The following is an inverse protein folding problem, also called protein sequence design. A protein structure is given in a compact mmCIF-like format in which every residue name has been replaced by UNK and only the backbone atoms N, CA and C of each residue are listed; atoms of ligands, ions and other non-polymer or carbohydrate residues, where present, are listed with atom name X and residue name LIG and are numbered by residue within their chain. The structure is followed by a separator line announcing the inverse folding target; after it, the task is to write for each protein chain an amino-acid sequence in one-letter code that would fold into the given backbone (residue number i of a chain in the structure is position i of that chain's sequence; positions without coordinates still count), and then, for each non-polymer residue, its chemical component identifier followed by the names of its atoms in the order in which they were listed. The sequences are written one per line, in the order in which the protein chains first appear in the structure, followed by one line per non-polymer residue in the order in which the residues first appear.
data_IF_908417793469
#
_entry.id   IF_908417793469
#
_cell.length_a   1.000
_cell.length_b   1.000
_cell.length_c   1.000
_cell.angle_alpha   90.00
_cell.angle_beta   90.00
_cell.angle_gamma   90.00
#
_symmetry.space_group_name_H-M   'P 1'
#
loop_
_entity.id
_entity.type
_entity.pdbx_description
1 polymer ?
#
# COMPACT_ATOMS: atom_id res chain seq x y z
N UNK A 1 10.92 -4.70 -21.04
CA UNK A 1 10.19 -4.12 -22.30
C UNK A 1 9.01 -5.44 -23.25
N UNK A 2 7.76 -4.96 -22.79
CA UNK A 2 6.59 -5.57 -23.44
C UNK A 2 5.96 -4.32 -23.88
N UNK A 3 5.41 -4.70 -25.15
CA UNK A 3 4.97 -4.04 -26.42
C UNK A 3 3.62 -2.67 -26.24
N UNK A 4 3.91 -1.98 -26.70
CA UNK A 4 2.74 -1.05 -26.75
C UNK A 4 1.87 -1.67 -27.94
N UNK A 5 0.48 -1.80 -26.85
CA UNK A 5 -0.64 -2.13 -27.92
C UNK A 5 -1.72 -1.72 -27.17
N UNK A 6 -2.51 -0.96 -27.40
CA UNK A 6 -3.96 -0.63 -27.06
C UNK A 6 -4.12 0.44 -25.70
N UNK A 7 -3.44 1.66 -25.82
CA UNK A 7 -3.89 2.86 -25.20
C UNK A 7 -4.13 2.88 -23.28
N UNK A 8 -3.85 1.82 -22.36
CA UNK A 8 -4.75 1.81 -21.03
C UNK A 8 -3.25 2.07 -20.40
N UNK A 9 -3.19 3.38 -19.53
CA UNK A 9 -1.96 3.09 -18.83
C UNK A 9 -1.51 2.19 -17.61
N UNK A 10 -1.15 1.63 -17.43
CA UNK A 10 -1.13 0.75 -16.37
C UNK A 10 -0.66 1.34 -15.34
N UNK A 11 -1.90 0.88 -14.11
CA UNK A 11 -1.79 1.53 -12.98
C UNK A 11 -0.44 1.54 -12.36
N UNK A 12 -0.41 2.41 -11.74
CA UNK A 12 1.03 2.71 -11.48
C UNK A 12 1.03 2.53 -9.82
N UNK A 13 -0.20 3.50 -9.35
CA UNK A 13 -0.77 2.90 -7.63
C UNK A 13 -1.28 2.08 -6.88
N UNK A 14 -1.76 1.95 -6.00
CA UNK A 14 -3.04 0.79 -5.37
C UNK A 14 -4.35 1.38 -5.68
N UNK A 15 -4.21 2.88 -5.45
CA UNK A 15 -5.89 3.42 -5.73
C UNK A 15 -6.13 3.27 -7.02
N UNK A 16 -5.15 3.37 -8.06
CA UNK A 16 -5.28 3.25 -9.25
C UNK A 16 -5.96 1.73 -9.94
N UNK A 17 -5.36 0.80 -9.01
CA UNK A 17 -5.37 -0.74 -9.33
C UNK A 17 -6.93 -1.26 -8.97
N UNK A 18 -7.06 -0.58 -8.17
CA UNK A 18 -8.47 -1.23 -7.31
C UNK A 18 -9.92 0.00 -8.18
N UNK A 19 -9.48 1.17 -8.58
CA UNK A 19 -10.20 2.11 -9.21
C UNK A 19 -10.77 1.13 -11.13
N UNK A 20 -9.58 0.15 -11.44
CA UNK A 20 -9.50 -0.39 -12.34
C UNK A 20 -10.17 -1.47 -12.10
N UNK A 21 -9.82 -2.28 -11.31
CA UNK A 21 -10.72 -3.48 -10.73
C UNK A 21 -12.31 -3.03 -10.78
N UNK A 22 -12.56 -1.99 -9.65
CA UNK A 22 -14.41 -1.84 -9.84
C UNK A 22 -14.91 -2.08 -10.84
N UNK A 23 -14.12 -1.07 -11.70
CA UNK A 23 -14.36 -0.45 -13.13
C UNK A 23 -14.57 -2.34 -14.64
N UNK A 24 -13.88 -2.95 -14.18
CA UNK A 24 -13.84 -3.99 -14.39
C UNK A 24 -14.94 -5.35 -14.38
N UNK A 25 -15.10 -4.96 -12.61
CA UNK A 25 -16.52 -5.83 -12.39
C UNK A 25 -17.31 -5.25 -12.38
N UNK A 26 -17.78 -4.16 -12.49
CA UNK A 26 -19.11 -3.55 -13.02
C UNK A 26 -19.07 -3.87 -14.54
N UNK A 27 -18.48 -3.74 -15.39
CA UNK A 27 -18.20 -4.13 -16.81
C UNK A 27 -18.68 -5.36 -17.24
N UNK A 28 -17.79 -6.27 -16.16
CA UNK A 28 -18.70 -7.80 -16.13
C UNK A 28 -19.78 -8.32 -16.05
N UNK A 29 -20.19 -7.55 -14.78
CA UNK A 29 -21.93 -7.61 -14.53
C UNK A 29 -22.66 -7.06 -15.40
N UNK A 30 -22.36 -6.04 -16.30
CA UNK A 30 -23.88 -5.68 -17.21
C UNK A 30 -23.11 -6.40 -18.52
N UNK A 31 -22.16 -6.76 -18.96
CA UNK A 31 -22.07 -7.70 -19.94
C UNK A 31 -23.03 -9.08 -19.54
N UNK A 32 -23.32 -9.60 -18.48
CA UNK A 32 -23.65 -10.91 -18.26
C UNK A 32 -25.06 -10.78 -18.22
N UNK A 33 -25.74 -9.37 -17.42
CA UNK A 33 -27.19 -9.39 -17.24
C UNK A 33 -27.68 -8.61 -18.22
N UNK A 34 -27.36 -7.40 -19.24
CA UNK A 34 -27.65 -6.66 -20.18
C UNK A 34 -27.46 -6.81 -21.37
N UNK A 35 -26.68 -7.69 -21.85
CA UNK A 35 -26.68 -7.88 -23.38
C UNK A 35 -25.81 -6.50 -24.01
N UNK A 36 -25.14 -6.11 -23.46
CA UNK A 36 -24.90 -4.60 -24.31
C UNK A 36 -23.24 -5.09 -25.18
N UNK A 37 -23.66 -4.63 -26.51
CA UNK A 37 -22.49 -4.25 -27.45
C UNK A 37 -21.20 -3.66 -26.99
N UNK A 38 -20.22 -3.92 -27.01
CA UNK A 38 -19.00 -3.30 -26.98
C UNK A 38 -18.78 -1.74 -27.68
N UNK A 39 -19.57 -0.57 -27.17
CA UNK A 39 -19.20 0.46 -27.41
C UNK A 39 -19.42 1.35 -25.95
N UNK A 40 -18.16 1.90 -25.90
CA UNK A 40 -17.65 3.17 -24.54
C UNK A 40 -17.97 2.38 -23.26
N UNK A 41 -16.51 2.18 -22.93
CA UNK A 41 -16.14 1.02 -21.64
C UNK A 41 -15.99 1.60 -20.32
N UNK A 42 -16.09 3.22 -20.47
CA UNK A 42 -16.20 4.48 -19.41
C UNK A 42 -17.42 4.38 -18.30
N UNK A 43 -18.33 4.49 -19.11
CA UNK A 43 -20.38 4.75 -18.09
C UNK A 43 -20.34 4.06 -17.64
N UNK A 44 -20.27 3.97 -16.59
CA UNK A 44 -21.26 3.45 -15.24
C UNK A 44 -22.64 3.64 -15.51
N UNK A 45 -23.57 2.95 -15.54
CA UNK A 45 -24.59 3.38 -15.40
C UNK A 45 -25.31 3.97 -14.28
N UNK A 46 -26.18 4.54 -14.41
CA UNK A 46 -26.94 5.23 -13.32
C UNK A 46 -27.35 4.24 -11.92
N UNK A 47 -27.74 2.90 -11.90
CA UNK A 47 -28.20 2.05 -11.31
C UNK A 47 -27.10 1.58 -10.56
N UNK A 48 -26.03 1.28 -11.82
CA UNK A 48 -25.08 0.95 -11.16
C UNK A 48 -23.73 2.05 -10.12
N UNK A 49 -24.05 2.91 -10.45
CA UNK A 49 -23.82 4.38 -9.46
C UNK A 49 -24.14 3.98 -8.14
N UNK A 50 -25.74 4.05 -7.96
CA UNK A 50 -26.15 3.99 -6.98
C UNK A 50 -25.98 2.95 -5.66
N UNK A 51 -25.76 1.61 -6.48
CA UNK A 51 -26.01 0.56 -5.82
C UNK A 51 -24.66 0.97 -5.47
N UNK A 52 -23.27 0.72 -6.51
CA UNK A 52 -21.39 1.15 -5.51
C UNK A 52 -21.58 1.94 -4.32
N UNK A 53 -22.28 3.41 -4.26
CA UNK A 53 -22.12 4.26 -3.19
C UNK A 53 -23.03 3.56 -2.06
N UNK A 54 -24.26 3.02 -2.92
CA UNK A 54 -24.59 2.01 -1.31
C UNK A 54 -23.59 1.69 -0.36
N UNK A 55 -23.13 0.24 -1.19
CA UNK A 55 -21.77 0.07 -0.66
C UNK A 55 -20.85 0.09 -0.49
N UNK A 56 -20.34 1.58 -0.81
CA UNK A 56 -19.44 2.35 -0.32
C UNK A 56 -20.08 3.15 1.18
N UNK A 57 -21.27 3.19 1.31
CA UNK A 57 -21.54 3.84 2.70
C UNK A 57 -21.35 2.45 3.51
N UNK A 58 -22.03 1.54 2.90
CA UNK A 58 -21.92 0.25 4.02
C UNK A 58 -20.58 -0.08 4.41
N UNK A 59 -19.39 -0.16 3.70
CA UNK A 59 -18.46 0.14 3.82
C UNK A 59 -17.72 1.11 5.13
N UNK A 60 -18.12 2.04 4.43
CA UNK A 60 -17.45 2.99 5.60
C UNK A 60 -18.31 2.69 7.12
N UNK A 61 -19.41 2.66 7.36
CA UNK A 61 -19.95 2.78 8.50
C UNK A 61 -19.25 1.24 9.08
N UNK A 62 -19.11 -0.17 8.51
CA UNK A 62 -18.21 -0.94 8.62
C UNK A 62 -16.98 -1.15 9.45
N UNK A 63 -16.58 -0.16 8.73
CA UNK A 63 -15.17 0.48 8.68
C UNK A 63 -14.97 1.54 10.00
N UNK A 64 -15.58 2.08 10.30
CA UNK A 64 -15.96 3.12 11.57
C UNK A 64 -16.03 2.21 12.85
N UNK A 65 -17.14 1.08 12.81
CA UNK A 65 -17.66 0.25 13.69
C UNK A 65 -16.18 -0.83 14.03
N UNK A 66 -15.13 -0.98 12.99
CA UNK A 66 -14.26 -2.10 13.12
C UNK A 66 -14.65 -3.55 13.05
N UNK A 67 -16.07 -3.33 11.81
CA UNK A 67 -16.46 -5.01 11.47
C UNK A 67 -15.76 -5.34 10.19
N UNK A 68 -15.82 -6.64 10.42
CA UNK A 68 -15.28 -7.34 9.03
C UNK A 68 -16.74 -8.53 8.11
N UNK A 69 -17.43 -8.48 8.95
CA UNK A 69 -18.93 -9.30 9.50
C UNK A 69 -20.07 -8.92 9.76
N UNK A 70 -21.02 -8.52 9.06
CA UNK A 70 -22.25 -7.95 9.48
C UNK A 70 -23.37 -8.50 8.39
N UNK A 71 -24.34 -8.02 9.19
CA UNK A 71 -25.79 -8.91 8.67
C UNK A 71 -27.08 -8.14 8.04
N UNK A 72 -28.04 -9.03 7.53
CA UNK A 72 -29.02 -7.92 6.98
C UNK A 72 -29.81 -6.84 7.29
N UNK A 73 -29.51 -6.61 8.66
CA UNK A 73 -29.70 -5.17 9.12
C UNK A 73 -29.18 -3.93 8.86
N UNK A 74 -27.53 -4.33 8.65
CA UNK A 74 -26.78 -3.85 8.34
C UNK A 74 -26.56 -2.95 6.24
N UNK A 75 -27.56 -4.20 5.71
CA UNK A 75 -27.83 -3.52 4.62
C UNK A 75 -28.76 -2.92 4.17
N UNK A 76 -30.02 -3.57 5.16
CA UNK A 76 -30.89 -2.58 5.32
C UNK A 76 -30.99 -1.25 5.41
N UNK A 77 -30.07 -0.62 6.65
CA UNK A 77 -30.23 0.77 7.43
C UNK A 77 -29.02 1.66 6.10
N UNK A 78 -28.47 0.78 5.11
CA UNK A 78 -27.81 1.43 3.91
C UNK A 78 -28.92 1.60 2.53
N UNK A 79 -30.44 1.36 3.24
CA UNK A 79 -31.05 0.75 1.69
C UNK A 79 -30.42 0.00 0.88
N UNK A 80 -29.64 -1.29 0.77
CA UNK A 80 -29.14 -2.62 0.08
C UNK A 80 -30.58 -3.49 0.21
N UNK A 81 -31.52 -3.97 -1.01
CA UNK A 81 -32.04 -4.97 -0.94
C UNK A 81 -31.26 -6.26 -0.75
N UNK A 82 -31.88 -6.93 0.08
CA UNK A 82 -30.75 -8.48 0.39
C UNK A 82 -31.09 -9.48 -1.31
N UNK A 83 -32.11 -9.03 -1.86
CA UNK A 83 -32.37 -9.59 -3.29
C UNK A 83 -30.95 -9.04 -3.98
N UNK A 84 -30.86 -7.71 -3.70
CA UNK A 84 -29.86 -7.02 -4.91
C UNK A 84 -28.65 -7.38 -4.41
N UNK A 85 -28.26 -8.10 -2.80
CA UNK A 85 -26.85 -7.82 -2.56
C UNK A 85 -26.62 -9.29 -2.76
N UNK A 86 -27.35 -10.32 -2.59
CA UNK A 86 -27.42 -11.40 -3.50
C UNK A 86 -26.76 -12.31 -5.24
N UNK A 87 -27.72 -10.91 -5.24
CA UNK A 87 -27.25 -11.03 -7.19
C UNK A 87 -25.57 -10.26 -6.85
N UNK A 88 -25.28 -9.42 -6.68
CA UNK A 88 -23.94 -8.71 -6.00
C UNK A 88 -22.90 -10.02 -6.27
N UNK A 89 -23.57 -10.71 -5.06
CA UNK A 89 -22.59 -12.14 -4.27
C UNK A 89 -22.39 -13.02 -5.60
N UNK A 90 -23.00 -13.01 -6.26
CA UNK A 90 -23.35 -14.44 -7.42
C UNK A 90 -22.31 -13.74 -8.52
N UNK A 91 -22.22 -12.42 -9.17
CA UNK A 91 -21.63 -11.55 -9.95
C UNK A 91 -20.29 -11.26 -9.87
N UNK A 92 -20.45 -10.63 -8.90
CA UNK A 92 -19.02 -9.39 -8.60
C UNK A 92 -19.02 -10.66 -6.95
N UNK A 93 -18.51 -12.01 -6.86
CA UNK A 93 -17.59 -12.68 -5.85
C UNK A 93 -16.31 -12.26 -5.30
N UNK A 94 -15.72 -11.26 -6.15
CA UNK A 94 -14.69 -10.57 -5.78
C UNK A 94 -14.92 -9.10 -4.82
N UNK A 95 -16.07 -8.67 -5.18
CA UNK A 95 -16.50 -7.76 -4.19
C UNK A 95 -17.54 -8.24 -2.41
N UNK A 96 -18.20 -9.04 -2.93
CA UNK A 96 -19.16 -9.46 -2.02
C UNK A 96 -19.70 -10.47 -1.47
N UNK A 97 -19.34 -11.07 -0.24
CA UNK A 97 -19.59 -12.46 -0.27
C UNK A 97 -21.36 -12.92 0.92
N UNK A 98 -21.92 -13.46 0.44
CA UNK A 98 -22.81 -14.26 1.24
C UNK A 98 -22.11 -15.64 1.91
N UNK A 99 -22.62 -15.63 3.29
CA UNK A 99 -22.39 -16.88 4.11
C UNK A 99 -23.50 -17.70 4.87
N UNK A 100 -23.97 -18.87 4.74
CA UNK A 100 -24.61 -19.54 5.61
C UNK A 100 -23.76 -19.93 6.68
N UNK A 101 -23.55 -19.26 8.40
CA UNK A 101 -23.35 -19.98 9.51
C UNK A 101 -24.49 -21.01 9.97
N UNK A 102 -23.91 -21.38 10.99
CA UNK A 102 -24.71 -22.53 11.76
C UNK A 102 -26.07 -21.54 12.57
N UNK A 103 -27.02 -22.24 12.62
CA UNK A 103 -28.53 -22.17 12.39
C UNK A 103 -29.17 -20.96 11.13
N UNK A 104 -28.46 -21.38 10.02
CA UNK A 104 -28.93 -20.65 9.17
C UNK A 104 -29.29 -19.26 9.05
N UNK A 105 -28.19 -18.53 9.72
CA UNK A 105 -28.39 -17.05 10.10
C UNK A 105 -27.42 -16.72 8.69
N UNK A 106 -27.62 -15.62 7.93
CA UNK A 106 -26.78 -15.24 6.38
C UNK A 106 -26.34 -14.37 7.20
N UNK A 107 -24.63 -14.12 6.71
CA UNK A 107 -23.73 -13.33 7.03
C UNK A 107 -23.38 -12.53 6.05
N UNK A 108 -22.83 -11.50 5.88
CA UNK A 108 -22.22 -10.72 5.01
C UNK A 108 -20.94 -10.35 5.10
N UNK A 109 -19.92 -10.58 4.34
CA UNK A 109 -18.63 -9.48 4.16
C UNK A 109 -18.17 -9.04 2.82
N UNK A 110 -17.35 -8.10 2.97
CA UNK A 110 -16.47 -7.82 1.80
C UNK A 110 -15.25 -9.01 1.76
N UNK A 111 -14.82 -9.46 0.50
CA UNK A 111 -14.36 -10.32 -0.03
C UNK A 111 -12.57 -10.21 0.36
N UNK A 112 -12.47 -8.95 0.41
CA UNK A 112 -11.03 -8.42 1.29
C UNK A 112 -11.46 -7.25 2.31
N UNK A 113 -10.85 -7.16 3.16
CA UNK A 113 -10.76 -5.79 3.86
C UNK A 113 -10.28 -4.40 3.03
N UNK A 114 -9.64 -4.82 2.34
CA UNK A 114 -9.01 -3.50 1.27
C UNK A 114 -9.99 -2.95 0.16
N UNK A 115 -10.94 -4.26 -0.01
CA UNK A 115 -12.19 -3.43 -0.96
C UNK A 115 -13.47 -3.16 0.28
N UNK A 116 -13.49 -3.13 1.48
CA UNK A 116 -14.21 -2.31 2.44
C UNK A 116 -13.35 -0.98 2.58
N UNK A 117 -11.74 -0.99 2.80
CA UNK A 117 -11.54 0.26 2.95
C UNK A 117 -11.50 1.11 1.37
N UNK A 118 -11.47 0.39 0.28
CA UNK A 118 -11.11 1.32 -0.82
C UNK A 118 -12.94 2.02 -1.11
N UNK A 119 -13.74 1.30 -0.74
CA UNK A 119 -14.96 1.68 -0.85
C UNK A 119 -15.56 2.65 0.23
N UNK A 120 -14.97 2.66 1.68
CA UNK A 120 -15.27 3.79 2.93
C UNK A 120 -14.40 4.70 1.85
N UNK A 121 -13.52 4.57 1.22
CA UNK A 121 -12.76 5.87 0.92
C UNK A 121 -13.60 6.69 -0.37
N UNK A 122 -13.94 5.87 -1.41
CA UNK A 122 -14.81 6.26 -2.01
C UNK A 122 -16.02 7.13 -1.75
N UNK A 123 -17.00 6.99 -0.80
CA UNK A 123 -17.93 7.09 0.30
C UNK A 123 -17.06 8.64 0.70
N UNK A 124 -16.14 8.86 1.02
CA UNK A 124 -15.79 9.97 2.12
C UNK A 124 -15.76 10.89 0.85
N UNK A 125 -14.97 10.67 -0.30
CA UNK A 125 -14.63 11.60 -1.56
C UNK A 125 -16.03 12.13 -2.19
N UNK A 126 -17.54 10.71 -2.23
CA UNK A 126 -18.45 11.17 -2.46
C UNK A 126 -19.14 12.22 -2.03
N UNK A 127 -19.35 11.98 -0.08
CA UNK A 127 -19.67 12.83 0.59
C UNK A 127 -19.31 14.30 0.73
N UNK A 128 -17.70 14.65 0.62
CA UNK A 128 -17.10 15.69 0.48
C UNK A 128 -17.89 16.01 -0.88
N UNK A 129 -17.57 15.77 -1.96
CA UNK A 129 -18.13 16.05 -3.24
C UNK A 129 -19.53 16.74 -3.55
N UNK A 130 -20.29 16.63 -2.52
CA UNK A 130 -22.05 16.39 -2.38
C UNK A 130 -21.94 17.49 -1.29
N UNK A 131 -21.28 17.65 -0.20
CA UNK A 131 -20.95 18.84 0.65
C UNK A 131 -22.34 17.80 1.88
N UNK A 132 -21.98 16.26 1.92
CA UNK A 132 -22.97 15.31 2.82
C UNK A 132 -22.23 15.32 3.88
N UNK A 133 -20.97 16.05 4.47
CA UNK A 133 -20.07 15.67 5.61
C UNK A 133 -20.72 15.47 6.96
N UNK A 134 -22.03 16.05 6.81
CA UNK A 134 -23.04 15.69 8.25
C UNK A 134 -22.94 14.27 8.60
N UNK A 135 -23.05 13.06 7.38
CA UNK A 135 -22.85 12.07 7.44
C UNK A 135 -21.59 11.19 7.85
N UNK A 136 -20.38 11.78 7.89
CA UNK A 136 -19.19 10.90 8.46
C UNK A 136 -18.72 11.58 9.85
N UNK A 137 -19.13 10.49 10.59
CA UNK A 137 -19.43 10.32 12.33
C UNK A 137 -17.80 10.85 12.28
N UNK A 138 -17.21 9.73 11.63
CA UNK A 138 -15.36 9.83 11.99
C UNK A 138 -15.09 10.60 11.74
N UNK A 139 -15.27 12.18 11.18
CA UNK A 139 -14.65 13.54 11.43
C UNK A 139 -15.55 14.62 12.16
N UNK A 140 -16.47 13.99 12.80
CA UNK A 140 -17.33 14.97 13.45
C UNK A 140 -17.09 15.38 14.65
N UNK A 141 -15.92 14.42 15.84
CA UNK A 141 -16.05 14.53 16.89
C UNK A 141 -15.06 16.12 17.19
N UNK A 142 -14.68 16.61 16.22
CA UNK A 142 -14.04 17.58 16.42
C UNK A 142 -14.55 18.88 16.01
N UNK A 143 -16.09 19.19 15.82
CA UNK A 143 -16.81 19.71 15.52
C UNK A 143 -17.00 21.02 16.81
N UNK A 144 -15.88 21.38 17.61
CA UNK A 144 -15.75 22.78 18.04
C UNK A 144 -15.70 23.98 17.34
N UNK A 145 -17.10 24.23 17.35
CA UNK A 145 -17.00 25.85 16.86
C UNK A 145 -17.06 26.10 15.55
N UNK A 146 -17.18 25.28 14.30
CA UNK A 146 -17.10 26.16 13.16
C UNK A 146 -18.61 25.83 12.77
N UNK A 147 -19.49 26.78 12.16
CA UNK A 147 -21.14 26.62 12.12
C UNK A 147 -21.01 26.55 9.94
N UNK A 148 -21.68 25.46 9.36
CA UNK A 148 -21.93 26.19 7.81
C UNK A 148 -20.67 26.47 7.05
N UNK A 149 -19.19 26.08 7.46
CA UNK A 149 -18.13 26.29 6.35
C UNK A 149 -18.28 24.89 5.62
N UNK A 150 -18.23 24.98 4.09
CA UNK A 150 -17.66 23.69 3.45
C UNK A 150 -16.09 23.67 3.83
N UNK A 151 -15.89 22.26 4.22
CA UNK A 151 -14.90 21.69 4.42
C UNK A 151 -13.66 21.78 3.19
N UNK A 152 -12.58 22.13 3.21
CA UNK A 152 -11.71 22.25 1.98
C UNK A 152 -10.98 20.56 2.45
N UNK A 153 -10.45 20.35 1.34
CA UNK A 153 -10.15 19.03 0.57
C UNK A 153 -8.95 18.97 1.90
N UNK A 154 -8.15 19.84 1.60
CA UNK A 154 -7.05 19.93 2.69
C UNK A 154 -6.75 19.62 3.69
N UNK A 155 -8.32 19.94 4.18
CA UNK A 155 -8.48 19.98 5.89
C UNK A 155 -9.32 18.47 6.23
N UNK A 156 -10.15 17.92 5.14
CA UNK A 156 -10.53 16.29 4.99
C UNK A 156 -8.81 15.53 5.10
N UNK A 157 -8.27 15.79 4.34
CA UNK A 157 -6.59 15.12 4.56
C UNK A 157 -6.26 15.42 5.73
N UNK A 158 -6.05 16.36 6.20
CA UNK A 158 -5.39 16.20 7.76
C UNK A 158 -6.04 15.80 8.66
N UNK A 159 -7.23 15.54 8.58
CA UNK A 159 -7.86 15.29 9.76
C UNK A 159 -8.21 13.45 9.50
N UNK A 160 -8.41 12.97 8.10
CA UNK A 160 -7.89 11.49 8.21
C UNK A 160 -6.75 11.31 8.22
N UNK A 161 -5.47 11.73 8.10
CA UNK A 161 -4.12 11.62 8.35
C UNK A 161 -4.02 11.50 9.95
N UNK A 162 -4.45 12.20 10.62
CA UNK A 162 -3.97 12.60 11.68
C UNK A 162 -5.01 11.32 12.79
N UNK A 163 -6.08 10.89 12.13
CA UNK A 163 -7.24 9.53 12.47
C UNK A 163 -6.22 8.50 12.69
N UNK A 164 -5.40 7.84 11.29
CA UNK A 164 -4.56 6.90 10.75
C UNK A 164 -3.63 6.85 11.39
N UNK A 165 -2.74 8.12 12.04
CA UNK A 165 -1.69 8.51 13.03
C UNK A 165 -2.16 8.04 14.25
N UNK A 166 -3.10 8.13 15.04
CA UNK A 166 -3.80 7.59 16.35
C UNK A 166 -4.08 6.42 16.47
N UNK A 167 -4.82 5.91 15.04
CA UNK A 167 -4.95 4.23 15.36
C UNK A 167 -3.43 3.47 16.02
N UNK A 168 -4.01 2.71 16.58
CA UNK A 168 -2.68 2.04 17.18
C UNK A 168 -2.58 0.77 16.50
N UNK A 169 -3.32 -0.05 15.79
CA UNK A 169 -3.22 -1.03 15.02
C UNK A 169 -2.96 -0.67 13.49
N UNK A 170 -2.97 0.32 13.45
CA UNK A 170 -2.80 1.19 11.52
C UNK A 170 -4.07 0.63 10.45
N UNK A 171 -5.50 0.48 11.36
CA UNK A 171 -6.43 -0.26 10.62
C UNK A 171 -7.19 0.73 9.99
N UNK A 172 -6.74 2.11 9.58
CA UNK A 172 -6.74 2.82 8.71
C UNK A 172 -5.91 3.27 7.68
N UNK A 173 -4.72 3.03 8.00
CA UNK A 173 -3.74 3.32 7.02
C UNK A 173 -3.95 2.88 5.64
N UNK A 174 -4.55 1.91 5.01
CA UNK A 174 -4.89 1.77 4.13
C UNK A 174 -6.41 2.20 3.44
N UNK A 175 -7.29 2.65 4.30
CA UNK A 175 -7.98 3.75 4.08
C UNK A 175 -7.46 4.98 3.81
N UNK A 176 -6.71 5.30 4.31
CA UNK A 176 -5.90 6.92 4.31
C UNK A 176 -5.36 7.24 2.59
N UNK A 177 -4.75 5.92 2.23
CA UNK A 177 -4.13 5.75 1.30
C UNK A 177 -4.99 6.04 -0.20
N UNK A 178 -6.17 4.94 -0.13
CA UNK A 178 -7.26 5.13 -0.95
C UNK A 178 -7.65 6.69 -1.27
N UNK A 179 -8.12 7.25 0.38
CA UNK A 179 -8.89 8.46 -0.01
C UNK A 179 -7.87 9.69 -0.59
N UNK A 180 -6.50 9.70 -0.46
CA UNK A 180 -5.73 10.47 -1.02
C UNK A 180 -5.36 10.14 -2.33
N UNK A 181 -5.67 9.22 -2.69
CA UNK A 181 -5.85 8.67 -3.97
C UNK A 181 -6.71 8.92 -4.68
N UNK A 182 -7.79 9.24 -4.48
CA UNK A 182 -9.06 9.00 -5.44
C UNK A 182 -9.42 10.77 -4.75
N UNK A 183 -8.72 11.20 -4.44
CA UNK A 183 -8.60 12.56 -4.41
C UNK A 183 -8.13 13.20 -5.73
N UNK A 184 -6.60 12.77 -6.43
CA UNK A 184 -6.29 13.42 -7.24
C UNK A 184 -7.49 13.35 -8.57
N UNK A 185 -7.68 14.07 -9.78
CA UNK A 185 -8.33 13.93 -10.93
C UNK A 185 -8.25 13.51 -11.69
N UNK A 186 -6.86 12.47 -11.87
CA UNK A 186 -6.57 11.37 -12.86
C UNK A 186 -7.36 10.27 -12.05
N UNK A 187 -7.61 9.78 -10.89
CA UNK A 187 -8.17 9.13 -10.32
C UNK A 187 -9.74 9.17 -10.54
N UNK A 188 -10.16 10.65 -10.44
CA UNK A 188 -11.54 10.69 -10.25
C UNK A 188 -12.21 10.64 -11.39
N UNK A 189 -11.48 10.85 -12.99
CA UNK A 189 -11.93 11.12 -14.25
C UNK A 189 -12.34 9.80 -14.80
N UNK A 190 -11.32 8.52 -14.21
CA UNK A 190 -11.85 6.99 -14.54
C UNK A 190 -13.03 6.60 -13.78
N UNK A 191 -13.39 7.30 -12.46
CA UNK A 191 -14.48 7.56 -12.12
C UNK A 191 -16.00 8.08 -12.74
N UNK A 192 -15.36 9.12 -13.46
CA UNK A 192 -16.42 9.95 -14.30
C UNK A 192 -18.25 9.43 -13.86
N UNK A 193 -18.89 9.94 -13.15
CA UNK A 193 -20.26 9.56 -13.09
C UNK A 193 -20.57 9.29 -11.85
N UNK A 194 -19.86 8.64 -11.31
CA UNK A 194 -19.12 7.82 -9.20
C UNK A 194 -19.12 9.41 -9.02
N UNK A 195 -18.23 10.28 -9.39
CA UNK A 195 -17.88 11.43 -8.76
C UNK A 195 -18.45 12.78 -9.27
N UNK A 196 -18.85 13.39 -8.97
CA UNK A 196 -19.10 14.77 -9.43
C UNK A 196 -17.68 15.34 -9.70
N UNK A 197 -17.13 16.42 -10.91
CA UNK A 197 -16.64 16.81 -11.00
C UNK A 197 -15.88 17.95 -10.03
N UNK A 198 -15.70 17.56 -8.69
CA UNK A 198 -15.43 18.74 -7.82
C UNK A 198 -13.83 19.20 -8.29
N UNK A 199 -13.33 20.24 -8.84
CA UNK A 199 -12.07 20.66 -9.01
C UNK A 199 -11.35 20.47 -7.64
N UNK A 200 -10.72 19.26 -7.96
CA UNK A 200 -9.53 19.39 -7.33
C UNK A 200 -8.45 20.27 -7.21
N UNK A 201 -8.50 21.41 -6.00
CA UNK A 201 -7.71 22.57 -6.36
C UNK A 201 -6.24 22.17 -6.05
N UNK A 202 -5.62 21.78 -7.23
CA UNK A 202 -3.83 21.53 -7.09
C UNK A 202 -3.35 22.25 -6.04
N UNK A 203 -3.76 23.29 -5.19
CA UNK A 203 -3.48 23.87 -4.09
C UNK A 203 -3.98 22.90 -3.04
N UNK A 204 -4.97 22.57 -2.26
CA UNK A 204 -5.36 21.53 -1.47
C UNK A 204 -4.40 20.64 -1.56
N UNK A 205 -3.89 19.49 -2.66
CA UNK A 205 -3.12 18.48 -2.87
C UNK A 205 -1.71 18.80 -2.46
N UNK A 206 -1.06 20.07 -2.87
CA UNK A 206 -0.04 20.68 -2.47
C UNK A 206 0.26 20.76 -0.98
N UNK A 207 -0.94 21.42 -0.33
CA UNK A 207 -0.85 21.73 0.97
C UNK A 207 -0.77 20.39 1.65
N UNK A 208 -1.83 19.02 1.07
CA UNK A 208 -1.35 17.96 2.13
C UNK A 208 -0.50 17.31 1.82
N UNK A 209 0.45 17.84 0.63
CA UNK A 209 1.35 16.96 0.44
C UNK A 209 2.93 17.54 1.31
N UNK A 210 2.11 19.11 1.97
CA UNK A 210 3.35 19.55 2.34
C UNK A 210 3.27 19.14 3.85
N UNK A 211 2.15 18.82 4.37
CA UNK A 211 1.65 18.60 5.70
C UNK A 211 2.25 16.95 5.67
N UNK A 212 2.02 16.05 4.94
CA UNK A 212 2.21 14.95 5.31
C UNK A 212 3.87 14.78 5.20
N UNK A 213 4.77 15.24 4.43
CA UNK A 213 5.86 15.66 4.58
C UNK A 213 6.71 16.00 5.96
N UNK A 214 6.01 17.13 6.21
CA UNK A 214 6.49 17.40 8.02
C UNK A 214 5.92 16.08 9.18
N UNK A 215 4.55 16.00 8.23
CA UNK A 215 4.43 14.54 10.34
C UNK A 215 5.72 13.38 9.75
N UNK A 216 5.95 13.13 8.29
CA UNK A 216 6.96 12.01 8.67
C UNK A 216 8.55 12.29 9.04
N UNK A 217 8.67 13.25 9.55
CA UNK A 217 9.94 13.95 10.24
C UNK A 217 10.11 14.00 11.71
N UNK A 218 8.30 13.86 12.38
CA UNK A 218 7.75 13.79 13.54
C UNK A 218 7.31 12.71 14.15
N UNK A 219 7.08 11.73 13.80
CA UNK A 219 6.83 10.52 14.21
C UNK A 219 8.02 9.14 13.50
N UNK A 220 8.77 8.54 14.41
CA UNK A 220 9.46 7.93 14.09
C UNK A 220 9.96 6.66 14.32
N UNK A 221 8.31 5.83 14.00
CA UNK A 221 8.24 4.94 13.79
C UNK A 221 8.24 4.20 12.41
N UNK A 222 9.51 3.06 12.27
CA UNK A 222 9.25 3.05 10.86
C UNK A 222 7.97 2.72 10.28
N UNK A 223 7.03 1.86 10.89
CA UNK A 223 5.38 1.30 10.46
C UNK A 223 4.80 2.92 9.41
N UNK A 224 4.69 3.76 10.79
CA UNK A 224 4.03 5.08 10.27
C UNK A 224 4.76 5.91 9.43
N UNK A 225 6.15 6.13 9.24
CA UNK A 225 7.02 6.53 8.44
C UNK A 225 6.46 5.97 6.82
N UNK A 226 6.57 4.46 6.87
CA UNK A 226 5.91 3.81 5.58
C UNK A 226 4.57 3.97 4.81
N UNK A 227 3.81 4.00 6.20
CA UNK A 227 2.67 4.39 5.84
C UNK A 227 2.59 6.11 4.91
N UNK A 228 3.22 6.77 5.86
CA UNK A 228 2.92 8.05 5.42
C UNK A 228 3.67 8.22 4.02
N UNK A 229 4.53 7.86 4.00
CA UNK A 229 5.90 7.35 2.57
C UNK A 229 4.31 6.93 1.21
N UNK A 230 4.16 6.24 1.54
CA UNK A 230 2.98 4.98 0.50
C UNK A 230 1.88 6.24 0.51
N UNK A 231 1.22 6.86 1.32
CA UNK A 231 0.33 7.93 1.01
C UNK A 231 0.73 9.20 -0.09
N UNK A 232 2.29 9.08 -0.02
CA UNK A 232 3.04 10.45 -1.19
C UNK A 232 2.98 9.62 -2.14
N UNK A 233 3.15 8.42 -2.70
CA UNK A 233 3.12 7.44 -3.88
C UNK A 233 1.81 7.94 -4.06
N UNK A 234 1.07 7.64 -3.46
CA UNK A 234 -0.69 7.98 -3.84
C UNK A 234 -1.21 8.88 -4.38
N UNK A 235 -0.52 10.00 -3.59
CA UNK A 235 -0.68 11.82 -4.10
C UNK A 235 0.28 12.03 -5.38
N UNK A 236 0.69 10.99 -5.92
CA UNK A 236 1.86 11.25 -7.06
C UNK A 236 3.68 11.75 -6.66
N UNK A 237 3.64 12.22 -5.38
CA UNK A 237 4.66 12.99 -5.06
C UNK A 237 5.88 11.40 -4.80
N UNK A 238 6.54 11.32 -5.87
CA UNK A 238 7.85 10.43 -6.10
C UNK A 238 9.10 11.00 -5.45
N UNK A 239 9.37 12.31 -4.84
CA UNK A 239 10.27 12.95 -4.52
C UNK A 239 11.20 12.47 -4.04
N UNK A 240 10.61 11.25 -2.96
CA UNK A 240 11.57 10.41 -2.25
C UNK A 240 12.14 9.06 -2.71
N UNK A 241 11.47 8.80 -3.40
CA UNK A 241 12.03 8.06 -4.77
C UNK A 241 12.96 8.11 -5.98
N UNK A 242 13.24 9.58 -5.78
CA UNK A 242 14.09 10.38 -6.47
C UNK A 242 15.32 10.38 -6.30
N UNK A 243 14.96 10.42 -4.69
CA UNK A 243 15.92 10.93 -3.85
C UNK A 243 16.65 9.28 -4.06
N UNK A 244 15.78 8.45 -3.30
CA UNK A 244 16.46 6.81 -3.36
C UNK A 244 17.45 7.01 -4.94
N UNK A 245 16.95 6.90 -6.09
CA UNK A 245 17.20 7.09 -7.28
C UNK A 245 18.57 7.43 -7.31
N UNK A 246 18.93 8.74 -7.23
CA UNK A 246 19.87 9.41 -7.24
C UNK A 246 21.27 8.54 -6.18
N UNK A 247 20.96 7.60 -5.28
CA UNK A 247 21.99 7.04 -4.33
C UNK A 247 22.32 5.96 -5.23
N UNK A 248 22.22 5.09 -6.68
CA UNK A 248 21.96 4.68 -7.30
C UNK A 248 23.41 5.23 -8.39
N UNK A 249 23.24 6.60 -9.20
CA UNK A 249 23.76 7.22 -9.99
C UNK A 249 25.16 7.76 -9.49
N UNK A 250 25.38 7.99 -7.88
CA UNK A 250 26.33 8.88 -7.41
C UNK A 250 26.44 9.67 -6.20
N UNK A 251 27.27 8.97 -5.47
CA UNK A 251 27.71 10.08 -4.07
C UNK A 251 26.65 11.13 -3.82
N UNK A 252 25.65 10.96 -3.63
CA UNK A 252 24.45 11.62 -2.76
C UNK A 252 25.54 12.07 -1.58
N UNK A 253 25.45 12.93 -0.53
CA UNK A 253 26.21 13.24 0.47
C UNK A 253 25.40 13.34 1.71
N UNK A 254 23.97 13.19 1.40
CA UNK A 254 23.20 13.23 1.85
C UNK A 254 22.62 12.10 3.24
N UNK A 255 22.92 12.46 4.40
CA UNK A 255 22.93 11.12 5.44
C UNK A 255 21.39 10.77 5.49
N UNK A 256 21.02 9.21 5.20
CA UNK A 256 19.86 9.33 5.05
C UNK A 256 19.44 8.84 6.90
N UNK A 257 17.90 8.73 6.58
CA UNK A 257 17.75 8.45 8.29
C UNK A 257 17.16 6.52 8.40
N UNK A 258 17.32 5.78 9.60
CA UNK A 258 16.90 4.48 9.62
C UNK A 258 15.46 4.06 8.73
N UNK A 259 14.33 5.31 9.13
CA UNK A 259 13.28 5.28 8.43
C UNK A 259 13.29 5.45 6.57
N UNK A 260 13.85 6.28 6.45
CA UNK A 260 14.15 6.65 4.77
C UNK A 260 15.40 5.11 4.16
N UNK A 261 15.84 4.78 5.16
CA UNK A 261 16.41 2.83 4.61
C UNK A 261 15.64 2.27 4.35
N UNK A 262 14.71 2.22 5.46
CA UNK A 262 13.13 1.05 5.25
C UNK A 262 12.48 1.29 4.20
N UNK A 263 12.53 2.50 4.01
CA UNK A 263 11.49 2.65 2.46
C UNK A 263 12.32 2.41 1.24
N UNK A 264 13.47 2.69 1.17
CA UNK A 264 14.35 2.16 0.18
C UNK A 264 14.65 0.87 -0.25
N UNK A 265 14.99 0.13 1.27
CA UNK A 265 14.67 -2.16 1.13
C UNK A 265 13.76 -2.01 0.31
N UNK A 266 12.16 -1.55 1.38
CA UNK A 266 10.90 -2.30 0.43
C UNK A 266 10.61 -1.58 -0.73
N UNK A 267 11.33 -0.76 -1.59
CA UNK A 267 11.13 -0.15 -3.10
C UNK A 267 12.11 -0.72 -3.25
N UNK A 268 13.19 -1.29 -2.99
CA UNK A 268 14.31 -2.38 -3.95
C UNK A 268 13.22 -3.93 -3.91
N UNK A 269 12.67 -3.87 -2.91
CA UNK A 269 11.42 -5.40 -2.68
C UNK A 269 11.02 -5.42 -3.64
N UNK A 270 9.65 -4.39 -3.68
CA UNK A 270 8.79 -3.77 -4.73
C UNK A 270 9.29 -4.06 -6.38
N UNK A 271 10.74 -3.55 -6.70
CA UNK A 271 11.19 -3.23 -7.76
C UNK A 271 11.44 -4.93 -8.79
N UNK A 272 11.06 -5.41 -9.74
CA UNK A 272 11.42 -6.37 -10.59
C UNK A 272 12.43 -6.21 -10.91
N UNK A 273 13.55 -5.15 -10.21
CA UNK A 273 14.99 -5.29 -11.08
C UNK A 273 15.74 -6.19 -10.14
N UNK A 274 16.67 -6.23 -10.58
CA UNK A 274 17.98 -7.38 -9.84
C UNK A 274 19.09 -6.12 -9.92
N UNK A 275 19.17 -5.86 -8.84
CA UNK A 275 20.85 -4.79 -8.76
C UNK A 275 21.95 -6.13 -8.77
N UNK A 276 23.36 -5.71 -9.98
CA UNK A 276 24.02 -6.88 -9.81
C UNK A 276 24.80 -6.33 -8.76
N UNK A 277 25.45 -5.73 -7.91
CA UNK A 277 26.15 -5.15 -6.90
C UNK A 277 25.05 -4.12 -5.68
N UNK A 278 24.39 -4.53 -4.62
CA UNK A 278 24.14 -4.10 -3.54
C UNK A 278 25.41 -3.79 -2.40
N UNK A 279 26.18 -2.71 -2.23
CA UNK A 279 26.66 -2.11 -1.56
C UNK A 279 26.60 -1.32 -0.28
N UNK A 280 25.99 -2.08 0.61
CA UNK A 280 25.85 -1.30 2.22
C UNK A 280 26.62 -0.36 2.56
N UNK A 281 27.74 -0.54 2.16
CA UNK A 281 29.05 0.81 2.31
C UNK A 281 29.09 1.99 1.66
N UNK A 282 28.17 2.02 0.79
CA UNK A 282 27.73 3.06 -0.75
C UNK A 282 26.81 4.43 -0.08
N UNK A 283 25.76 3.39 1.17
CA UNK A 283 24.82 4.02 1.70
C UNK A 283 25.59 5.29 3.14
N UNK A 284 25.49 6.44 2.98
CA UNK A 284 25.85 7.02 3.84
C UNK A 284 24.57 7.36 5.22
N UNK A 285 24.54 6.34 6.26
CA UNK A 285 23.53 6.20 7.13
C UNK A 285 23.69 5.54 8.29
N UNK A 286 23.45 5.56 9.29
CA UNK A 286 23.61 4.64 10.67
C UNK A 286 23.64 3.74 11.17
N UNK A 287 24.28 2.76 11.69
CA UNK A 287 24.18 0.91 12.01
C UNK A 287 22.75 0.93 12.07
N UNK A 288 21.92 1.28 12.30
CA UNK A 288 20.62 1.02 12.27
C UNK A 288 19.96 0.77 10.71
N UNK A 289 19.85 2.45 10.02
CA UNK A 289 19.73 2.17 8.69
C UNK A 289 20.43 1.39 7.77
N UNK A 290 21.56 0.93 8.14
CA UNK A 290 22.36 -0.12 7.50
C UNK A 290 21.57 -1.78 7.52
N UNK A 291 20.91 -1.63 8.83
CA UNK A 291 20.23 -3.23 9.13
C UNK A 291 19.17 -2.96 8.47
N UNK A 292 18.09 -1.86 8.20
CA UNK A 292 17.19 -1.59 7.58
C UNK A 292 17.24 -2.03 5.85
N UNK A 293 18.68 -1.75 5.76
CA UNK A 293 18.71 -2.16 4.17
C UNK A 293 19.12 -3.81 3.80
N UNK A 294 19.02 -4.49 4.71
CA UNK A 294 19.63 -5.71 4.43
C UNK A 294 18.54 -6.78 3.69
N UNK A 295 16.95 -6.38 3.81
CA UNK A 295 16.18 -6.91 3.38
C UNK A 295 16.15 -6.78 1.75
N UNK A 296 17.04 -5.63 1.26
CA UNK A 296 17.21 -5.31 -0.15
C UNK A 296 18.29 -6.48 -0.73
N UNK A 297 18.86 -7.56 0.16
CA UNK A 297 20.14 -8.42 -0.14
C UNK A 297 18.89 -9.64 -1.52
N UNK A 298 18.10 -9.65 -1.57
CA UNK A 298 16.84 -10.63 -2.05
C UNK A 298 16.75 -10.09 -3.54
N UNK A 299 17.05 -8.89 -3.61
CA UNK A 299 16.97 -8.49 -5.13
C UNK A 299 18.32 -8.28 -5.75
N UNK A 300 19.24 -8.50 -5.27
CA UNK A 300 20.97 -8.45 -6.01
C UNK A 300 21.34 -10.02 -6.28
N UNK A 301 22.51 -9.65 -7.08
CA UNK A 301 23.32 -11.03 -7.75
C UNK A 301 24.53 -10.81 -6.43
N UNK A 302 24.95 -9.84 -6.48
CA UNK A 302 26.22 -9.72 -5.24
C UNK A 302 25.45 -8.73 -3.98
N UNK A 303 26.00 -9.16 -3.34
CA UNK A 303 25.34 -8.12 -1.92
C UNK A 303 27.28 -8.31 -0.59
N UNK A 304 27.24 -6.71 -0.54
CA UNK A 304 28.49 -6.40 -0.01
C UNK A 304 27.79 -6.06 1.57
N UNK A 305 28.25 -6.47 2.66
CA UNK A 305 27.39 -6.63 3.95
C UNK A 305 28.47 -6.25 4.87
N UNK A 306 29.54 -5.38 4.95
CA UNK A 306 30.93 -5.34 5.67
C UNK A 306 30.47 -4.56 6.76
N UNK A 307 30.71 -4.35 7.83
CA UNK A 307 30.95 -3.75 9.09
C UNK A 307 29.50 -3.37 9.18
N UNK A 308 28.33 -4.46 8.95
CA UNK A 308 26.97 -3.96 9.21
C UNK A 308 26.62 -4.18 11.15
N UNK A 309 27.36 -4.21 11.48
CA UNK A 309 26.91 -5.45 13.18
C UNK A 309 25.82 -6.31 12.67
N UNK A 310 25.60 -6.75 12.21
CA UNK A 310 25.06 -8.04 11.82
C UNK A 310 25.09 -8.85 13.53
N UNK A 311 24.24 -9.10 13.77
CA UNK A 311 23.88 -10.14 14.99
C UNK A 311 23.36 -11.35 14.32
N UNK A 312 22.99 -12.54 15.13
CA UNK A 312 22.16 -13.83 14.72
C UNK A 312 20.84 -12.96 14.31
N UNK A 313 20.69 -12.44 14.96
CA UNK A 313 18.55 -11.87 15.34
C UNK A 313 18.67 -10.98 13.52
N UNK A 314 19.34 -10.42 13.11
CA UNK A 314 19.61 -9.67 11.85
C UNK A 314 19.97 -10.44 10.76
N UNK A 315 20.51 -11.72 10.84
CA UNK A 315 21.25 -12.13 9.97
C UNK A 315 19.45 -13.23 9.06
N UNK A 316 18.24 -13.46 9.74
CA UNK A 316 17.22 -13.91 9.16
C UNK A 316 16.72 -13.32 7.97
N UNK A 317 16.97 -11.88 7.26
CA UNK A 317 16.76 -11.37 6.14
C UNK A 317 17.60 -12.15 5.08
N UNK A 318 19.26 -12.33 5.48
CA UNK A 318 20.09 -12.90 4.80
C UNK A 318 19.56 -14.19 4.11
N UNK A 319 19.69 -15.00 5.30
CA UNK A 319 18.65 -16.63 5.40
C UNK A 319 17.66 -16.68 4.55
N UNK A 320 17.02 -16.13 5.11
CA UNK A 320 15.46 -15.97 3.96
C UNK A 320 15.80 -15.46 2.56
N UNK A 321 16.93 -14.64 1.97
CA UNK A 321 17.55 -14.76 0.71
C UNK A 321 17.87 -15.83 0.09
N UNK A 322 18.89 -16.32 1.08
CA UNK A 322 19.64 -17.92 0.30
C UNK A 322 18.32 -18.79 0.48
N UNK A 323 17.43 -19.17 1.35
CA UNK A 323 15.82 -19.81 0.68
C UNK A 323 15.19 -19.50 -0.23
N UNK A 324 15.45 -18.58 -0.71
CA UNK A 324 14.42 -18.16 -1.91
C UNK A 324 14.12 -18.53 -2.95
N UNK A 325 13.95 -19.10 -3.75
CA UNK A 325 13.43 -19.80 -5.24
C UNK A 325 13.31 -18.80 -5.89
N UNK A 326 13.16 -17.41 -5.49
CA UNK A 326 13.05 -16.18 -6.27
C UNK A 326 14.67 -15.35 -6.43
N UNK A 327 15.70 -15.70 -5.48
CA UNK A 327 16.57 -14.64 -5.20
C UNK A 327 17.76 -14.88 -6.27
N UNK A 328 18.44 -13.85 -6.87
CA UNK A 328 19.11 -13.94 -7.44
C UNK A 328 20.91 -13.75 -7.00
N UNK A 329 20.95 -14.06 -5.67
CA UNK A 329 22.36 -14.23 -4.68
C UNK A 329 22.67 -14.74 -5.54
N UNK A 330 24.50 -15.24 -5.78
CA UNK A 330 25.30 -15.20 -6.35
C UNK A 330 26.78 -15.11 -5.42
N UNK A 331 26.76 -14.15 -5.20
CA UNK A 331 28.07 -13.71 -3.99
C UNK A 331 27.38 -13.02 -2.65
N UNK A 332 28.40 -13.23 -1.65
CA UNK A 332 28.30 -12.41 -0.44
C UNK A 332 29.12 -12.23 0.22
N UNK A 333 29.46 -11.05 0.78
CA UNK A 333 30.46 -10.89 1.84
C UNK A 333 29.86 -10.31 2.90
N UNK A 334 30.19 -11.28 4.27
CA UNK A 334 29.88 -10.99 5.41
C UNK A 334 30.88 -10.52 6.24
N UNK A 335 32.12 -10.31 5.90
CA UNK A 335 33.45 -10.09 6.27
C UNK A 335 32.89 -8.90 7.16
N UNK A 336 34.26 -8.80 8.15
CA UNK A 336 33.99 -8.29 9.28
C UNK A 336 32.77 -7.55 10.05
N UNK A 337 31.61 -9.12 10.42
CA UNK A 337 30.94 -8.83 10.98
C UNK A 337 30.89 -9.98 12.63
N UNK A 338 30.11 -9.99 13.30
CA UNK A 338 30.01 -11.02 14.38
C UNK A 338 28.70 -11.36 14.27
N UNK A 339 28.41 -12.52 13.83
CA UNK A 339 27.42 -12.64 13.92
C UNK A 339 27.09 -14.40 15.07
N UNK A 340 28.06 -14.11 15.82
CA UNK A 340 27.79 -15.62 16.23
C UNK A 340 27.93 -16.79 16.34
N UNK A 341 27.69 -17.85 17.41
CA UNK A 341 27.68 -19.27 17.06
C UNK A 341 25.91 -19.60 16.32
N UNK A 342 25.22 -18.80 17.04
CA UNK A 342 24.11 -18.31 16.31
C UNK A 342 23.75 -18.21 15.10
N UNK A 343 24.22 -16.87 14.97
CA UNK A 343 24.03 -16.16 13.13
C UNK A 343 24.55 -17.71 12.28
N UNK A 344 25.79 -17.91 12.94
CA UNK A 344 26.68 -18.92 11.63
C UNK A 344 25.55 -19.98 11.77
N UNK A 345 24.98 -20.63 12.65
CA UNK A 345 23.94 -21.84 12.31
C UNK A 345 23.18 -20.90 11.89
N UNK A 346 22.54 -20.36 11.83
CA UNK A 346 21.68 -19.88 10.67
C UNK A 346 21.45 -19.81 9.67
N UNK A 347 23.39 -19.20 8.92
CA UNK A 347 23.66 -18.90 7.74
C UNK A 347 23.59 -20.74 7.19
N UNK A 348 24.42 -21.48 7.91
CA UNK A 348 24.23 -22.44 7.42
C UNK A 348 22.93 -23.35 7.03
N UNK A 349 22.03 -23.04 7.70
CA UNK A 349 21.21 -23.44 7.59
C UNK A 349 19.83 -22.64 6.56
N UNK A 350 20.32 -21.50 5.77
CA UNK A 350 20.15 -20.98 4.54
C UNK A 350 21.47 -21.74 2.78
N UNK A 351 22.28 -21.76 3.52
CA UNK A 351 23.03 -22.49 2.28
C UNK A 351 22.93 -23.96 2.19
N UNK A 352 22.29 -24.43 3.65
CA UNK A 352 22.26 -25.84 3.39
C UNK A 352 20.30 -26.14 1.96
N UNK A 353 20.08 -24.67 1.82
CA UNK A 353 18.78 -24.84 1.25
C UNK A 353 18.93 -25.05 -0.55
N UNK A 354 17.86 -25.89 -0.68
CA UNK A 354 18.45 -26.52 -2.18
C UNK A 354 17.76 -25.52 -3.48
N UNK A 355 17.12 -24.13 -2.80
CA UNK A 355 17.36 -23.20 -3.71
C UNK A 355 18.45 -21.79 -3.34
N UNK A 356 19.15 -22.28 -2.58
CA UNK A 356 20.39 -21.59 -2.60
C UNK A 356 21.38 -21.60 -3.99
N UNK A 357 21.19 -20.44 -4.59
CA UNK A 357 22.10 -19.85 -5.66
C UNK A 357 23.65 -19.46 -5.71
N UNK A 358 24.10 -19.64 -4.33
CA UNK A 358 25.30 -18.77 -3.93
C UNK A 358 26.50 -19.79 -4.04
N UNK A 359 27.57 -18.64 -4.73
CA UNK A 359 29.04 -19.41 -5.60
C UNK A 359 29.62 -18.52 -5.03
N UNK A 360 29.42 -17.89 -3.82
CA UNK A 360 30.71 -17.43 -3.20
C UNK A 360 30.39 -16.65 -2.10
N UNK A 361 30.95 -17.52 -0.74
CA UNK A 361 30.77 -16.73 0.63
C UNK A 361 31.96 -16.19 1.12
N UNK A 362 32.29 -14.95 1.35
CA UNK A 362 33.19 -14.19 2.14
C UNK A 362 33.19 -13.83 3.63
N UNK A 363 33.71 -14.25 4.36
CA UNK A 363 33.59 -14.56 5.44
C UNK A 363 34.45 -14.47 6.30
N UNK A 364 35.04 -13.57 7.93
CA UNK A 364 36.10 -13.41 8.45
C UNK A 364 36.28 -12.13 9.06
N UNK A 365 36.91 -12.12 10.25
CA UNK A 365 37.52 -10.71 11.05
C UNK A 365 38.81 -10.58 10.86
N UNK A 366 39.84 -9.34 10.66
CA UNK A 366 40.98 -8.93 10.93
C UNK A 366 42.49 -9.70 10.45
N UNK A 367 41.82 -10.49 10.52
CA UNK A 367 43.34 -11.64 9.82
C UNK A 367 42.97 -12.95 8.94
N UNK A 368 41.67 -13.42 8.78
CA UNK A 368 41.53 -14.30 7.79
C UNK A 368 40.53 -14.77 6.98
N UNK A 369 39.62 -14.12 5.47
CA UNK A 369 38.62 -14.13 4.90
C UNK A 369 38.69 -15.49 4.48
N UNK A 370 37.77 -16.07 4.56
CA UNK A 370 37.51 -17.32 3.78
C UNK A 370 36.58 -17.07 2.69
N UNK A 371 37.16 -17.95 1.64
CA UNK A 371 36.25 -17.98 0.70
C UNK A 371 35.13 -19.53 0.73
N UNK A 372 34.40 -20.03 0.70
CA UNK A 372 33.72 -20.99 1.61
C UNK A 372 33.18 -21.52 0.48
N UNK A 373 32.74 -21.78 -0.56
CA UNK A 373 32.28 -22.19 -1.24
C UNK A 373 32.80 -21.65 -3.28
#
# INVERSE_FOLDING_TARGET
MLGNDGGEEIPTTLTQMYTHFLLIQTNIKNKKYHGTNETDSRNVSQSDRDLILKLAELAFHQLEKGNIIFYETDLKDCDIDVSEASVYSGVCTQIFKEESVMYKKKVYCFVHLSIQEFLAALYVIHCHASNKMDSLKLFSERKSRVSHLEMLLNELHKLAVNKALESKNGHLDLFLRFLLGLSLDSNKSFLQGLLTQTESSSESIKKTVKYIKVLRTKYPSPERYMNLFLCLVELNDFSLLKKVQKYRDSSSGEKLTPAECSCLAYVLLMSNEVLDVFDISTFNTSPEGRIRLIPAVKCCRKAVLTHCKLTGDSCGSVVSALQSVNSQLTELDLSYNHLGDSGVKELCTGLMSPHCKLHTLRYGVWKTIFSLI
#
